data_IF_217006906867
#
_entry.id   IF_217006906867
#
_cell.length_a   1.000
_cell.length_b   1.000
_cell.length_c   1.000
_cell.angle_alpha   90.00
_cell.angle_beta   90.00
_cell.angle_gamma   90.00
#
_symmetry.space_group_name_H-M   'P 1'
#
loop_
_entity.id
_entity.type
_entity.pdbx_description
1 polymer ?
#
# COMPACT_ATOMS: atom_id res chain seq x y z
N UNK A 1 -3.13 -17.11 -5.40
CA UNK A 1 -3.09 -15.55 -5.72
C UNK A 1 -4.80 -15.19 -5.75
N UNK A 2 -5.60 -13.50 -5.14
CA UNK A 2 -6.93 -13.04 -5.50
C UNK A 2 -6.26 -12.19 -5.57
N UNK A 3 -7.36 -11.42 -6.68
CA UNK A 3 -7.73 -9.75 -7.02
C UNK A 3 -8.08 -9.01 -5.87
N UNK A 4 -7.31 -7.85 -5.75
CA UNK A 4 -8.01 -7.12 -4.69
C UNK A 4 -7.46 -5.48 -5.31
N UNK A 5 -7.71 -4.74 -4.43
CA UNK A 5 -7.83 -2.74 -5.11
C UNK A 5 -7.42 -2.48 -3.61
N UNK A 6 -6.56 -0.99 -3.71
CA UNK A 6 -6.96 -0.25 -2.73
C UNK A 6 -8.03 0.78 -2.85
N UNK A 7 -8.77 0.89 -1.72
CA UNK A 7 -9.69 1.87 -2.03
C UNK A 7 -9.04 3.22 -1.82
N UNK A 8 -8.47 3.30 -2.41
CA UNK A 8 -7.84 4.93 -3.10
C UNK A 8 -8.14 4.62 -4.36
N UNK A 9 -8.74 3.85 -5.21
CA UNK A 9 -9.12 3.79 -6.31
C UNK A 9 -9.75 4.67 -6.79
N UNK A 10 -10.87 5.06 -5.97
CA UNK A 10 -12.25 5.50 -6.04
C UNK A 10 -12.00 6.61 -5.06
N UNK A 11 -11.13 7.33 -4.18
CA UNK A 11 -11.05 8.09 -3.29
C UNK A 11 -9.72 8.93 -2.94
N UNK A 12 -10.09 10.42 -3.65
CA UNK A 12 -9.14 11.49 -3.47
C UNK A 12 -9.44 12.62 -2.81
N UNK A 13 -9.95 12.53 -1.62
CA UNK A 13 -9.82 13.33 -1.02
C UNK A 13 -9.63 15.05 -1.19
N UNK A 14 -8.28 15.16 -1.99
CA UNK A 14 -7.81 16.05 -2.10
C UNK A 14 -7.72 16.96 -3.35
N UNK A 15 -8.46 16.31 -4.22
CA UNK A 15 -8.80 16.50 -5.89
C UNK A 15 -10.01 17.13 -6.26
N UNK A 16 -11.42 16.48 -5.73
CA UNK A 16 -12.36 15.90 -6.57
C UNK A 16 -14.24 17.28 -5.94
N UNK A 17 -14.55 17.69 -6.00
CA UNK A 17 -15.63 18.22 -5.82
C UNK A 17 -16.55 17.29 -5.38
N UNK A 18 -16.88 16.24 -5.90
CA UNK A 18 -17.47 14.95 -5.58
C UNK A 18 -17.03 13.67 -4.94
N UNK A 19 -17.02 14.17 -2.85
CA UNK A 19 -16.10 12.49 -1.92
C UNK A 19 -16.81 11.82 -2.34
N UNK A 20 -16.46 10.71 -2.30
CA UNK A 20 -16.84 9.39 -2.37
C UNK A 20 -17.06 9.21 -1.26
N UNK A 21 -17.55 8.45 -0.11
CA UNK A 21 -17.48 7.95 1.11
C UNK A 21 -17.16 6.50 1.41
N UNK A 22 -16.36 5.92 2.16
CA UNK A 22 -15.84 4.78 2.30
C UNK A 22 -16.78 3.46 1.91
N UNK A 23 -18.13 3.85 2.89
CA UNK A 23 -19.27 3.35 2.40
C UNK A 23 -19.33 2.91 0.56
N UNK A 24 -19.66 4.12 0.00
CA UNK A 24 -19.97 3.97 -1.34
C UNK A 24 -18.81 3.56 -2.02
N UNK A 25 -17.47 3.84 -1.46
CA UNK A 25 -16.61 2.95 -2.21
C UNK A 25 -16.62 1.67 -2.23
N UNK A 26 -16.50 0.85 -1.10
CA UNK A 26 -16.72 -0.21 -0.91
C UNK A 26 -17.87 -1.28 -1.68
N UNK A 27 -19.19 -0.52 -1.61
CA UNK A 27 -20.43 -1.06 -2.50
C UNK A 27 -19.92 -1.17 -3.64
N UNK A 28 -19.68 -0.25 -4.28
CA UNK A 28 -18.91 0.23 -5.97
C UNK A 28 -17.96 -0.48 -6.04
N UNK A 29 -16.97 -0.93 -5.08
CA UNK A 29 -15.88 -2.18 -5.48
C UNK A 29 -16.29 -3.28 -6.02
N UNK A 30 -17.65 -3.65 -4.81
CA UNK A 30 -18.37 -4.89 -4.39
C UNK A 30 -19.32 -5.19 -5.64
N UNK A 31 -19.91 -3.88 -6.26
CA UNK A 31 -20.89 -3.93 -7.73
C UNK A 31 -20.23 -4.11 -8.78
N UNK A 32 -18.59 -4.24 -8.60
CA UNK A 32 -17.79 -4.23 -9.90
C UNK A 32 -17.15 -5.69 -10.04
N UNK A 33 -16.96 -6.32 -9.10
CA UNK A 33 -16.48 -8.07 -8.42
C UNK A 33 -15.77 -8.14 -7.89
N UNK A 34 -15.40 -6.73 -7.07
CA UNK A 34 -14.13 -7.38 -6.13
C UNK A 34 -14.78 -8.01 -5.08
N UNK A 35 -13.78 -8.39 -3.66
CA UNK A 35 -14.14 -9.27 -3.08
C UNK A 35 -13.25 -9.19 -1.83
N UNK A 36 -12.18 -8.99 -2.42
CA UNK A 36 -11.07 -8.34 -1.49
C UNK A 36 -10.22 -6.30 -1.98
N UNK A 37 -10.51 -5.93 -0.82
CA UNK A 37 -10.07 -4.74 -0.58
C UNK A 37 -8.65 -4.56 0.39
N UNK A 38 -8.16 -3.46 -0.23
CA UNK A 38 -6.71 -3.00 0.77
C UNK A 38 -7.59 -1.62 1.32
N UNK A 39 -7.32 -1.48 2.70
CA UNK A 39 -7.96 -0.09 2.82
C UNK A 39 -6.81 1.20 3.16
N UNK A 40 -6.80 2.46 2.46
CA UNK A 40 -5.78 3.16 2.60
C UNK A 40 -6.35 3.81 3.75
N UNK A 41 -5.54 4.32 4.40
CA UNK A 41 -5.89 5.46 6.04
C UNK A 41 -5.18 6.45 5.60
N UNK A 42 -4.34 6.46 4.31
CA UNK A 42 -3.33 7.76 4.09
C UNK A 42 -4.35 8.79 4.08
N UNK A 43 -5.49 8.65 3.44
CA UNK A 43 -6.49 9.59 2.93
C UNK A 43 -7.63 9.29 3.87
N UNK A 44 -7.60 8.58 4.72
CA UNK A 44 -9.00 8.51 5.98
C UNK A 44 -8.01 9.38 7.19
N UNK A 45 -6.66 9.89 7.21
CA UNK A 45 -6.26 10.29 8.15
C UNK A 45 -6.01 11.90 7.88
N UNK A 46 -6.13 12.48 6.96
CA UNK A 46 -6.32 13.58 7.22
C UNK A 46 -7.32 14.78 8.27
N UNK A 47 -6.95 15.84 8.52
CA UNK A 47 -7.75 16.62 9.23
C UNK A 47 -8.91 16.48 8.60
N UNK A 48 -10.19 16.78 9.53
CA UNK A 48 -11.62 16.27 9.15
C UNK A 48 -11.89 14.99 8.66
N UNK A 49 -11.08 14.01 7.91
CA UNK A 49 -11.41 12.62 8.01
C UNK A 49 -11.58 11.93 8.82
N UNK A 50 -12.20 10.89 8.46
CA UNK A 50 -13.04 9.67 9.53
C UNK A 50 -12.04 9.28 10.52
N UNK A 51 -10.64 8.89 10.08
CA UNK A 51 -9.92 8.77 10.89
C UNK A 51 -9.30 9.55 11.80
N UNK A 52 -9.19 10.79 11.82
CA UNK A 52 -9.10 11.79 12.65
C UNK A 52 -10.03 12.46 13.05
N UNK A 53 -10.74 11.98 13.00
CA UNK A 53 -12.34 12.45 14.39
C UNK A 53 -12.41 11.30 16.02
N UNK A 54 -13.06 12.05 16.78
CA UNK A 54 -13.24 11.30 18.03
C UNK A 54 -13.80 9.97 17.74
N UNK A 55 -14.74 10.03 16.72
CA UNK A 55 -15.87 8.48 16.82
C UNK A 55 -14.84 7.28 15.84
N UNK A 56 -13.49 7.65 15.32
CA UNK A 56 -12.91 7.01 14.12
C UNK A 56 -13.29 5.46 14.49
N UNK A 57 -13.14 4.72 15.93
CA UNK A 57 -13.33 3.42 16.46
C UNK A 57 -14.60 2.98 15.79
N UNK A 58 -15.98 4.00 16.50
CA UNK A 58 -17.31 3.27 15.94
C UNK A 58 -17.46 3.43 14.56
N UNK A 59 -16.46 4.80 13.31
CA UNK A 59 -16.34 4.22 12.10
C UNK A 59 -16.01 3.30 11.13
N UNK A 60 -14.25 2.61 11.90
CA UNK A 60 -14.00 1.56 11.14
C UNK A 60 -14.91 0.38 11.68
N UNK A 61 -15.16 -0.15 12.80
CA UNK A 61 -16.55 -0.75 13.30
C UNK A 61 -18.00 -0.99 12.16
N UNK A 62 -18.34 0.22 11.57
CA UNK A 62 -19.31 0.34 11.06
C UNK A 62 -18.68 -0.07 9.53
N UNK A 63 -17.52 0.31 9.28
CA UNK A 63 -16.77 -0.21 7.54
C UNK A 63 -16.50 -1.48 8.05
N UNK A 64 -16.04 -2.25 9.00
CA UNK A 64 -15.84 -3.79 9.06
C UNK A 64 -17.37 -4.77 9.17
N UNK A 65 -18.38 -4.19 9.78
CA UNK A 65 -20.12 -4.55 9.80
C UNK A 65 -20.36 -4.43 7.95
N UNK A 66 -20.16 -3.34 7.49
CA UNK A 66 -20.54 -3.02 5.60
C UNK A 66 -19.72 -4.59 5.07
N UNK A 67 -18.68 -4.16 5.65
CA UNK A 67 -17.64 -5.60 4.35
C UNK A 67 -18.04 -6.99 4.80
N UNK A 68 -18.24 -7.24 5.99
CA UNK A 68 -18.79 -8.74 6.57
C UNK A 68 -20.59 -8.78 5.69
N UNK A 69 -21.28 -8.14 5.74
CA UNK A 69 -22.47 -8.07 5.31
C UNK A 69 -22.26 -8.01 3.60
N UNK A 70 -21.17 -7.92 3.15
CA UNK A 70 -21.19 -7.68 1.43
C UNK A 70 -19.98 -9.15 1.36
N UNK A 71 -19.39 -9.81 2.19
CA UNK A 71 -18.35 -10.77 2.03
C UNK A 71 -17.50 -9.99 1.35
N UNK A 72 -16.65 -8.50 1.82
CA UNK A 72 -15.89 -8.28 1.78
C UNK A 72 -14.72 -8.81 2.68
N UNK A 73 -13.89 -8.88 2.17
CA UNK A 73 -12.69 -9.25 3.07
C UNK A 73 -11.29 -7.88 3.27
N UNK A 74 -10.80 -7.43 4.04
CA UNK A 74 -9.83 -6.43 4.09
C UNK A 74 -8.48 -7.24 4.16
N UNK A 75 -7.84 -7.75 3.16
CA UNK A 75 -6.89 -8.69 3.43
C UNK A 75 -5.58 -8.17 3.94
N UNK A 76 -5.49 -6.45 3.28
CA UNK A 76 -4.19 -5.47 3.52
C UNK A 76 -4.66 -3.98 3.93
N UNK A 77 -3.91 -3.55 4.22
CA UNK A 77 -4.29 -1.82 4.95
C UNK A 77 -2.88 -0.70 4.66
N UNK A 78 -3.12 -0.10 3.88
CA UNK A 78 -2.16 0.96 4.09
C UNK A 78 -2.30 1.84 4.95
N UNK A 79 -0.86 1.85 6.05
CA UNK A 79 -0.72 3.14 7.50
C UNK A 79 -1.24 4.39 6.82
N UNK A 80 -1.20 5.38 7.47
CA UNK A 80 -0.54 6.54 7.80
C UNK A 80 0.94 6.41 7.90
N UNK A 81 1.25 7.62 6.82
CA UNK A 81 2.64 8.01 7.25
C UNK A 81 3.30 9.51 6.72
N UNK A 82 4.22 9.82 7.15
CA UNK A 82 5.24 10.94 6.95
C UNK A 82 6.43 11.13 7.36
N UNK A 83 6.78 11.62 6.69
CA UNK A 83 9.13 11.43 6.96
C UNK A 83 9.04 11.96 8.09
N UNK A 84 9.37 10.91 9.20
CA UNK A 84 9.49 10.62 10.42
C UNK A 84 10.83 11.50 10.92
N UNK A 85 11.44 10.89 10.07
CA UNK A 85 13.31 11.14 10.47
C UNK A 85 13.71 12.53 9.69
N UNK A 86 12.52 13.30 9.20
CA UNK A 86 12.73 14.89 8.79
C UNK A 86 12.34 15.97 10.70
N UNK A 87 13.20 16.28 11.03
CA UNK A 87 12.71 17.39 12.19
C UNK A 87 12.08 18.61 11.94
N UNK A 88 11.62 18.68 10.45
CA UNK A 88 11.04 20.48 9.65
C UNK A 88 9.35 19.29 9.78
N UNK A 89 8.99 18.48 10.03
CA UNK A 89 7.94 17.69 10.21
C UNK A 89 7.13 18.59 11.48
N UNK A 90 6.12 19.16 11.12
CA UNK A 90 4.86 19.77 11.68
C UNK A 90 4.49 18.82 12.67
N UNK A 91 3.40 19.05 13.47
CA UNK A 91 2.21 18.31 14.09
C UNK A 91 3.00 17.01 14.55
N UNK A 92 4.14 16.42 14.53
CA UNK A 92 4.54 15.12 14.49
C UNK A 92 3.48 14.28 15.21
N UNK A 93 3.01 14.75 16.80
CA UNK A 93 1.88 14.26 17.25
C UNK A 93 0.93 13.68 17.22
N UNK A 94 0.14 14.66 16.05
CA UNK A 94 -0.84 14.16 14.98
C UNK A 94 -0.30 13.10 13.95
N UNK A 95 0.68 13.08 13.44
CA UNK A 95 1.11 12.01 12.82
C UNK A 95 1.08 10.87 13.28
N UNK A 96 1.76 10.73 14.54
CA UNK A 96 2.51 9.73 15.27
C UNK A 96 0.65 8.56 15.71
N UNK A 97 0.02 9.62 16.19
CA UNK A 97 -1.53 9.05 16.68
C UNK A 97 -2.33 8.41 15.13
N UNK A 98 -2.13 9.25 14.40
CA UNK A 98 -2.84 8.41 12.96
C UNK A 98 -2.20 6.95 12.37
N UNK A 99 -0.89 7.16 12.62
CA UNK A 99 -0.58 5.43 12.85
C UNK A 99 -1.21 4.83 13.89
N UNK A 100 -0.62 5.30 15.11
CA UNK A 100 -1.45 4.40 15.96
C UNK A 100 -2.72 4.37 15.96
N UNK A 101 -3.73 4.71 15.20
CA UNK A 101 -5.69 4.53 14.85
C UNK A 101 -5.03 3.63 13.57
N UNK A 102 -4.08 3.78 12.83
CA UNK A 102 -4.41 2.65 11.74
C UNK A 102 -4.15 1.26 12.03
N UNK A 103 -2.97 1.40 12.82
CA UNK A 103 -2.67 -0.33 13.41
C UNK A 103 -4.21 -0.86 14.22
N UNK A 104 -4.82 0.13 15.09
CA UNK A 104 -6.06 -0.13 15.85
C UNK A 104 -7.18 -0.56 14.81
N UNK A 105 -7.26 0.37 13.70
CA UNK A 105 -8.03 -0.05 12.90
C UNK A 105 -8.06 -0.67 11.94
N UNK A 106 -6.46 -1.03 11.58
CA UNK A 106 -6.25 -2.20 10.76
C UNK A 106 -6.70 -3.95 11.38
N UNK A 107 -6.80 -3.68 12.81
CA UNK A 107 -7.25 -5.15 13.53
C UNK A 107 -8.35 -5.14 13.96
N UNK A 108 -9.35 -3.78 13.84
CA UNK A 108 -11.45 -3.80 13.52
C UNK A 108 -11.49 -4.73 12.49
N UNK A 109 -10.41 -4.24 11.39
CA UNK A 109 -11.15 -4.63 9.78
C UNK A 109 -10.52 -5.66 9.39
N UNK A 110 -10.32 -6.81 10.37
CA UNK A 110 -9.49 -7.89 10.37
C UNK A 110 -8.67 -8.24 9.18
N UNK A 111 -7.84 -7.21 9.05
CA UNK A 111 -6.30 -7.04 8.18
C UNK A 111 -5.30 -8.19 8.42
N UNK A 112 -5.00 -8.48 7.32
CA UNK A 112 -3.64 -9.23 7.73
C UNK A 112 -2.41 -8.86 8.01
N UNK A 113 -1.75 -7.73 7.00
CA UNK A 113 -1.03 -7.24 6.97
C UNK A 113 -1.14 -5.79 6.58
N UNK A 114 -0.10 -5.17 7.22
CA UNK A 114 -0.52 -3.47 7.26
C UNK A 114 0.75 -2.60 6.68
N UNK A 115 0.85 -2.53 5.57
CA UNK A 115 1.61 -1.69 4.35
C UNK A 115 2.14 -0.25 5.29
N UNK A 116 3.63 -0.34 5.40
CA UNK A 116 4.22 1.15 6.02
C UNK A 116 5.38 1.40 5.01
N UNK A 117 6.17 3.13 5.07
CA UNK A 117 7.18 2.96 3.97
C UNK A 117 7.88 3.55 5.26
N UNK A 118 8.76 3.16 4.76
CA UNK A 118 10.54 3.69 5.82
C UNK A 118 10.84 4.67 5.11
N UNK A 119 11.16 5.80 6.31
CA UNK A 119 11.57 7.06 6.32
C UNK A 119 13.31 7.57 5.90
N UNK A 120 13.41 8.23 5.48
CA UNK A 120 15.09 8.55 5.25
C UNK A 120 15.61 9.51 5.46
N UNK A 121 16.45 9.55 6.10
CA UNK A 121 17.30 10.38 6.61
C UNK A 121 18.33 11.21 5.71
N UNK A 122 18.22 12.51 5.33
CA UNK A 122 18.54 13.08 4.50
C UNK A 122 19.29 14.28 5.34
N UNK A 123 19.18 15.29 6.62
CA UNK A 123 19.18 16.52 6.81
C UNK A 123 20.63 17.05 7.18
N UNK A 124 21.82 15.99 7.82
CA UNK A 124 22.98 16.47 7.80
C UNK A 124 23.93 16.47 6.79
N UNK A 125 24.16 15.37 5.99
CA UNK A 125 25.22 15.30 4.98
C UNK A 125 24.26 14.75 3.63
N UNK A 126 23.06 15.10 3.36
CA UNK A 126 22.80 14.44 2.31
C UNK A 126 22.18 13.10 2.68
N UNK A 127 21.97 12.04 1.81
CA UNK A 127 21.06 10.65 1.89
C UNK A 127 22.49 10.06 2.64
N UNK A 128 21.80 9.57 4.00
CA UNK A 128 22.21 8.71 4.49
C UNK A 128 21.80 6.79 4.94
N UNK A 129 22.50 5.78 4.64
CA UNK A 129 21.66 5.03 4.91
C UNK A 129 21.54 3.93 5.98
N UNK A 130 22.99 4.34 7.02
CA UNK A 130 23.45 3.77 8.18
C UNK A 130 22.49 4.37 8.99
N UNK A 131 22.23 6.22 9.18
CA UNK A 131 21.06 6.82 9.76
C UNK A 131 19.59 6.51 9.40
N UNK A 132 19.28 6.07 8.37
CA UNK A 132 17.92 5.39 7.87
C UNK A 132 17.58 4.53 8.14
N UNK A 133 18.22 3.00 8.30
CA UNK A 133 18.17 2.63 9.11
C UNK A 133 18.25 2.13 10.18
N UNK A 134 19.09 3.25 11.39
CA UNK A 134 18.86 3.32 12.29
C UNK A 134 17.37 4.19 12.82
N UNK A 135 17.14 4.87 11.90
CA UNK A 135 16.00 5.47 12.85
C UNK A 135 15.14 5.02 12.46
N UNK A 136 14.78 4.07 11.42
CA UNK A 136 13.43 3.16 11.29
C UNK A 136 13.50 1.82 12.35
N UNK A 137 14.56 1.56 12.69
CA UNK A 137 14.83 0.80 13.83
C UNK A 137 14.14 1.04 15.50
N UNK A 138 14.60 2.72 15.39
CA UNK A 138 14.02 2.87 16.66
C UNK A 138 13.19 3.24 16.78
N UNK A 139 12.14 4.14 15.45
CA UNK A 139 10.93 4.57 15.56
C UNK A 139 10.28 3.86 15.73
N UNK A 140 9.89 2.52 14.27
CA UNK A 140 8.72 2.01 14.76
C UNK A 140 8.12 0.58 15.53
N UNK A 141 9.20 0.42 16.52
CA UNK A 141 8.77 -1.05 17.35
C UNK A 141 7.39 -0.74 18.10
N UNK A 142 7.07 0.52 18.71
CA UNK A 142 6.12 0.51 19.21
C UNK A 142 5.10 0.54 18.77
N UNK A 143 5.18 0.69 17.53
CA UNK A 143 3.83 0.49 16.32
C UNK A 143 3.08 -0.76 15.83
N UNK A 144 4.31 -1.27 15.75
CA UNK A 144 4.55 -3.28 15.28
C UNK A 144 4.11 -3.94 16.64
N UNK A 145 4.51 -3.38 17.89
CA UNK A 145 3.97 -3.97 19.46
C UNK A 145 2.37 -3.56 18.93
N UNK A 146 2.18 -2.66 19.16
CA UNK A 146 0.77 -2.34 18.96
C UNK A 146 -0.28 -2.98 17.84
N UNK A 147 -0.13 -3.04 16.62
CA UNK A 147 -0.25 -3.99 15.27
C UNK A 147 -0.44 -5.49 15.72
N UNK A 148 0.73 -5.65 16.13
CA UNK A 148 0.91 -7.25 16.71
C UNK A 148 -0.16 -7.57 17.66
N UNK A 149 -0.63 -6.73 18.62
CA UNK A 149 -1.57 -7.36 19.91
C UNK A 149 -3.07 -7.27 19.52
N UNK A 150 -3.23 -6.54 18.31
CA UNK A 150 -4.62 -6.74 16.95
C UNK A 150 -4.51 -7.50 16.01
N UNK A 151 -3.24 -8.38 16.12
CA UNK A 151 -3.35 -9.72 14.91
C UNK A 151 -3.22 -9.16 13.84
N UNK A 152 -2.80 -8.00 13.49
CA UNK A 152 -1.79 -7.11 12.63
C UNK A 152 -0.05 -7.84 11.61
N UNK A 153 -0.05 -7.87 10.90
CA UNK A 153 1.49 -8.47 10.67
C UNK A 153 1.40 -7.08 10.05
N UNK A 154 2.99 -6.37 9.76
CA UNK A 154 3.38 -5.75 9.17
C UNK A 154 4.43 -5.75 8.10
N UNK A 155 4.28 -4.60 7.13
CA UNK A 155 5.13 -5.17 5.82
C UNK A 155 5.77 -3.71 5.45
N UNK A 156 6.71 -3.79 5.50
CA UNK A 156 7.68 -2.60 4.68
C UNK A 156 7.40 -2.21 3.20
N UNK A 157 7.52 -1.33 2.59
CA UNK A 157 7.00 -0.99 1.16
C UNK A 157 8.42 -0.38 0.65
N UNK A 158 8.59 -1.24 -0.98
CA UNK A 158 10.22 -0.54 -1.43
C UNK A 158 9.83 0.99 -2.54
N UNK A 159 10.13 1.68 -2.11
CA UNK A 159 10.36 3.05 -2.77
C UNK A 159 10.98 3.24 -3.98
N UNK A 160 11.09 4.31 -4.43
CA UNK A 160 11.51 4.68 -5.29
C UNK A 160 12.23 6.22 -5.27
N UNK A 161 13.27 6.42 -5.79
CA UNK A 161 14.25 7.37 -6.13
C UNK A 161 13.39 8.88 -6.45
N UNK A 162 12.62 9.50 -6.26
CA UNK A 162 11.79 10.71 -6.64
C UNK A 162 12.66 11.63 -7.79
N UNK A 163 13.86 11.47 -7.87
CA UNK A 163 15.00 12.53 -8.62
C UNK A 163 16.43 11.60 -9.17
N UNK A 164 17.36 11.83 -9.81
CA UNK A 164 18.47 10.98 -10.09
C UNK A 164 19.60 11.51 -8.91
N UNK A 165 18.80 12.87 -8.29
CA UNK A 165 20.13 13.17 -7.31
C UNK A 165 19.41 12.48 -5.72
N UNK A 166 18.53 12.30 -5.83
CA UNK A 166 17.47 12.21 -4.69
C UNK A 166 17.31 10.84 -4.33
N UNK A 167 18.10 10.38 -3.22
CA UNK A 167 18.02 8.70 -2.57
C UNK A 167 16.62 8.02 -1.58
N UNK A 168 16.06 7.46 -1.74
CA UNK A 168 15.00 7.55 -1.09
C UNK A 168 15.62 5.97 -0.20
N UNK A 169 15.62 5.78 1.20
CA UNK A 169 15.73 4.41 1.83
C UNK A 169 14.69 3.52 1.26
N UNK A 170 15.10 2.16 1.15
CA UNK A 170 13.99 0.77 0.64
C UNK A 170 13.98 1.08 -0.57
N UNK A 171 14.13 2.19 -1.57
CA UNK A 171 14.27 2.25 -3.15
C UNK A 171 14.79 1.05 -3.82
N UNK A 172 16.09 0.35 -2.94
CA UNK A 172 16.77 -0.78 -3.93
C UNK A 172 16.33 -2.08 -2.53
N UNK A 173 16.22 -2.88 -3.07
CA UNK A 173 16.01 -4.52 -2.60
C UNK A 173 16.49 -4.88 -1.44
N UNK A 174 18.09 -4.23 -1.08
CA UNK A 174 18.88 -4.99 -0.73
C UNK A 174 18.66 -4.47 0.70
N UNK A 175 18.66 -2.78 0.45
CA UNK A 175 18.32 -2.17 1.65
C UNK A 175 16.62 -2.29 2.39
N UNK A 176 15.90 -2.72 1.69
CA UNK A 176 14.51 -3.53 2.22
C UNK A 176 14.30 -4.58 3.00
N UNK A 177 15.03 -5.98 1.85
CA UNK A 177 15.53 -6.83 3.11
C UNK A 177 15.87 -7.12 4.65
N UNK A 178 17.39 -5.98 3.91
CA UNK A 178 18.16 -5.59 5.36
C UNK A 178 17.53 -5.53 6.85
N UNK A 179 16.64 -4.12 6.15
CA UNK A 179 15.73 -3.41 7.37
C UNK A 179 15.06 -4.46 7.80
N UNK A 180 13.90 -5.33 7.13
CA UNK A 180 12.97 -6.06 7.44
C UNK A 180 13.62 -7.15 8.02
N UNK A 181 14.78 -7.80 7.44
CA UNK A 181 15.60 -9.31 8.75
C UNK A 181 15.98 -8.65 9.92
N UNK A 182 16.60 -7.14 9.83
CA UNK A 182 16.97 -6.58 10.75
C UNK A 182 16.13 -6.92 12.29
N UNK A 183 14.41 -6.35 11.92
CA UNK A 183 13.76 -6.40 13.26
C UNK A 183 13.30 -7.71 13.58
N UNK A 184 13.76 -8.96 13.42
CA UNK A 184 14.33 -10.40 13.78
C UNK A 184 13.04 -11.04 14.12
N UNK A 185 11.65 -10.26 13.46
CA UNK A 185 10.36 -11.05 13.58
C UNK A 185 9.83 -11.13 12.25
N UNK A 186 9.19 -12.48 12.13
CA UNK A 186 8.30 -13.12 11.11
C UNK A 186 7.11 -12.40 10.90
N UNK A 187 6.92 -11.28 11.85
CA UNK A 187 5.51 -10.03 11.62
C UNK A 187 5.45 -9.49 10.81
N UNK A 188 6.94 -8.97 10.50
CA UNK A 188 7.58 -7.84 10.18
C UNK A 188 8.20 -8.33 8.77
N UNK A 189 7.38 -7.95 7.64
CA UNK A 189 7.94 -8.47 5.77
C UNK A 189 7.67 -7.70 4.66
N UNK A 190 7.86 -7.97 3.72
CA UNK A 190 8.04 -7.35 2.73
C UNK A 190 6.34 -7.14 2.15
N UNK A 191 6.27 -5.86 1.57
CA UNK A 191 5.33 -5.23 0.65
C UNK A 191 6.05 -4.68 -0.59
N UNK A 192 5.44 -5.52 -2.28
CA UNK A 192 6.76 -4.75 -2.79
C UNK A 192 5.58 -4.66 -4.09
N UNK A 193 5.68 -2.91 -4.43
CA UNK A 193 5.66 -2.60 -4.70
C UNK A 193 6.11 -2.35 -6.75
N UNK A 194 5.03 -2.72 -7.69
CA UNK A 194 5.75 -3.64 -8.89
C UNK A 194 5.80 -1.96 -9.76
N UNK A 195 4.70 -0.79 -9.21
CA UNK A 195 5.45 0.61 -10.11
C UNK A 195 6.25 1.03 -9.56
N UNK A 196 6.70 1.08 -8.32
CA UNK A 196 8.17 1.64 -7.84
C UNK A 196 9.30 1.09 -8.55
N UNK A 197 9.44 -0.09 -7.93
CA UNK A 197 10.36 -0.88 -8.54
C UNK A 197 10.65 -0.92 -10.30
N UNK A 198 9.94 -0.34 -11.10
CA UNK A 198 9.92 -0.26 -12.66
C UNK A 198 10.56 1.32 -12.46
N UNK A 199 10.02 2.16 -11.52
CA UNK A 199 10.90 3.19 -11.86
C UNK A 199 12.39 3.32 -11.42
N UNK A 200 12.72 2.85 -10.65
CA UNK A 200 14.07 2.08 -10.27
C UNK A 200 15.07 1.58 -11.54
N UNK A 201 14.20 0.98 -12.18
CA UNK A 201 14.94 0.12 -13.34
C UNK A 201 15.57 -1.38 -12.76
N UNK A 202 14.85 -1.75 -12.44
CA UNK A 202 15.51 -3.20 -11.60
C UNK A 202 14.84 -4.34 -13.07
N UNK A 203 15.56 -5.16 -12.50
CA UNK A 203 14.98 -6.60 -13.54
C UNK A 203 14.39 -7.25 -12.08
N UNK A 204 13.09 -6.67 -11.92
CA UNK A 204 12.18 -7.15 -11.42
C UNK A 204 11.70 -8.18 -10.72
N UNK A 205 12.11 -9.32 -12.13
CA UNK A 205 12.01 -10.86 -11.37
C UNK A 205 12.77 -11.31 -10.53
N UNK A 206 13.99 -10.78 -11.00
CA UNK A 206 15.35 -11.26 -9.90
C UNK A 206 15.22 -10.86 -8.32
N UNK A 207 14.59 -9.52 -8.40
CA UNK A 207 14.47 -8.83 -7.10
C UNK A 207 13.12 -9.53 -6.13
N UNK A 208 12.10 -9.76 -6.94
CA UNK A 208 11.04 -10.72 -6.42
C UNK A 208 11.36 -12.48 -5.75
N UNK A 209 12.02 -12.72 -6.97
CA UNK A 209 12.82 -14.06 -6.37
C UNK A 209 13.97 -13.92 -5.44
N UNK A 210 14.54 -12.67 -4.94
CA UNK A 210 15.54 -12.23 -3.69
C UNK A 210 15.07 -12.23 -2.50
N UNK A 211 13.84 -11.50 -2.97
CA UNK A 211 12.76 -11.26 -2.00
C UNK A 211 12.23 -12.51 -1.19
N UNK A 212 11.66 -13.65 -2.26
CA UNK A 212 11.51 -14.56 -1.99
C UNK A 212 10.17 -14.85 -0.62
N UNK A 213 10.28 -15.19 0.34
CA UNK A 213 8.90 -16.02 1.10
C UNK A 213 8.56 -14.41 2.04
N UNK A 214 9.63 -13.09 1.72
CA UNK A 214 9.30 -12.38 2.47
C UNK A 214 8.14 -11.50 2.27
N UNK A 215 8.06 -11.90 0.86
CA UNK A 215 6.68 -11.10 0.15
C UNK A 215 5.05 -11.39 0.71
N UNK A 216 4.57 -10.64 1.67
CA UNK A 216 3.31 -10.97 2.19
C UNK A 216 2.92 -10.11 1.68
N UNK A 217 2.70 -8.63 1.15
CA UNK A 217 1.74 -8.31 -0.16
C UNK A 217 2.28 -7.42 -1.42
N UNK A 218 1.36 -7.06 -2.29
CA UNK A 218 1.98 -6.53 -2.93
C UNK A 218 1.08 -5.34 -3.41
N UNK A 219 1.52 -4.00 -4.05
CA UNK A 219 0.87 -3.13 -4.90
C UNK A 219 1.60 -3.21 -6.37
N UNK A 220 0.16 -3.16 -7.18
CA UNK A 220 0.30 -3.33 -8.52
C UNK A 220 -0.27 -1.83 -9.40
N UNK A 221 0.59 -1.42 -10.09
CA UNK A 221 0.43 -0.14 -10.98
C UNK A 221 1.31 0.18 -11.94
N UNK A 222 1.31 0.25 -12.72
CA UNK A 222 2.20 0.83 -14.42
C UNK A 222 2.02 2.19 -14.17
N UNK A 223 3.23 2.17 -15.24
CA UNK A 223 3.90 3.45 -15.72
C UNK A 223 4.63 3.07 -16.75
N UNK A 224 5.07 4.08 -17.06
CA UNK A 224 6.47 4.26 -18.12
C UNK A 224 7.71 4.70 -18.13
N UNK A 225 8.34 4.23 -16.68
CA UNK A 225 9.80 4.07 -16.09
C UNK A 225 9.94 5.85 -15.83
N UNK A 226 9.18 7.14 -15.52
CA UNK A 226 10.03 8.43 -15.63
C UNK A 226 9.13 8.55 -14.51
N UNK A 227 7.84 8.23 -14.31
CA UNK A 227 6.91 8.77 -13.28
C UNK A 227 6.27 7.68 -12.59
N UNK A 228 6.03 8.00 -11.04
CA UNK A 228 4.85 7.27 -10.41
C UNK A 228 3.65 7.81 -11.06
N UNK A 229 2.95 6.81 -11.98
CA UNK A 229 1.81 7.61 -12.99
C UNK A 229 0.36 6.38 -12.38
N UNK A 230 0.81 5.74 -11.56
CA UNK A 230 -0.46 4.72 -10.75
C UNK A 230 -1.44 4.15 -11.51
N UNK A 231 -0.80 3.61 -13.11
CA UNK A 231 -1.74 3.32 -14.13
C UNK A 231 -2.27 1.85 -14.53
N UNK A 232 -3.32 1.80 -14.48
CA UNK A 232 -4.27 0.46 -14.57
C UNK A 232 -2.72 -0.84 -15.02
N UNK A 233 -2.73 -2.00 -14.72
CA UNK A 233 -1.90 -3.04 -15.47
C UNK A 233 -2.01 -2.91 -17.18
N UNK A 234 -1.27 -2.64 -18.13
CA UNK A 234 -0.88 -3.04 -19.59
C UNK A 234 -1.24 -1.05 -20.03
N UNK A 235 -1.32 -0.26 -19.62
CA UNK A 235 -1.35 0.78 -19.67
C UNK A 235 -0.21 1.55 -19.77
N UNK A 236 0.77 1.22 -19.22
CA UNK A 236 2.63 1.30 -19.12
C UNK A 236 3.13 0.38 -19.85
N UNK A 237 4.74 0.37 -19.65
CA UNK A 237 5.57 -0.69 -19.89
C UNK A 237 6.25 -1.50 -19.42
N UNK A 238 5.29 -2.33 -18.25
CA UNK A 238 5.79 -3.22 -16.77
C UNK A 238 5.18 -4.71 -17.78
N UNK A 239 6.18 -5.54 -17.88
CA UNK A 239 6.24 -6.91 -18.33
C UNK A 239 5.63 -7.26 -17.53
N UNK A 240 4.11 -7.44 -17.58
CA UNK A 240 2.97 -8.43 -16.56
C UNK A 240 3.24 -9.48 -16.47
N UNK A 241 3.47 -10.70 -17.66
CA UNK A 241 3.52 -11.62 -18.18
C UNK A 241 4.91 -12.14 -17.20
N UNK A 242 5.86 -11.66 -17.01
CA UNK A 242 6.94 -11.91 -16.39
C UNK A 242 6.89 -11.51 -14.72
N UNK A 243 5.83 -10.63 -14.78
CA UNK A 243 5.80 -10.75 -12.92
C UNK A 243 4.98 -11.57 -12.63
N UNK A 244 3.97 -11.80 -13.07
CA UNK A 244 2.99 -12.87 -12.40
C UNK A 244 3.44 -14.56 -12.90
N UNK A 245 3.91 -14.62 -13.64
CA UNK A 245 5.11 -15.64 -13.72
C UNK A 245 5.90 -16.16 -12.66
N UNK A 246 6.91 -14.89 -12.39
CA UNK A 246 7.74 -15.09 -11.13
C UNK A 246 6.63 -15.34 -10.05
N UNK A 247 5.91 -14.46 -9.92
CA UNK A 247 5.43 -14.71 -8.44
C UNK A 247 4.61 -16.05 -8.26
N UNK A 248 4.24 -16.71 -9.83
CA UNK A 248 4.01 -18.16 -9.65
C UNK A 248 5.05 -18.94 -8.72
N UNK A 249 6.80 -18.45 -9.65
CA UNK A 249 7.85 -19.62 -9.30
C UNK A 249 8.17 -19.51 -7.80
N UNK A 250 8.07 -17.82 -6.71
CA UNK A 250 7.99 -18.05 -5.85
C UNK A 250 7.20 -18.65 -4.58
N UNK A 251 5.94 -19.08 -5.19
CA UNK A 251 4.91 -19.61 -4.78
C UNK A 251 4.27 -18.57 -3.98
N UNK A 252 4.35 -17.22 -4.29
CA UNK A 252 3.52 -16.13 -3.69
C UNK A 252 2.09 -16.67 -3.37
N UNK A 253 1.05 -16.24 -2.17
CA UNK A 253 0.24 -16.71 -1.81
C UNK A 253 -0.79 -15.57 -1.41
N UNK A 254 -0.03 -13.92 -1.39
CA UNK A 254 -0.74 -12.91 -0.97
C UNK A 254 -1.62 -12.54 -2.51
N UNK A 255 -2.63 -11.63 -2.29
CA UNK A 255 -3.49 -10.86 -3.14
C UNK A 255 -2.62 -9.75 -3.96
N UNK A 256 -2.94 -9.68 -5.70
CA UNK A 256 -2.89 -9.06 -6.24
C UNK A 256 -3.90 -7.95 -6.03
N UNK A 257 -2.79 -7.20 -5.70
CA UNK A 257 -3.50 -5.66 -5.02
C UNK A 257 -3.09 -4.12 -5.71
N UNK A 258 -4.14 -3.79 -6.56
CA UNK A 258 -4.42 -2.18 -7.54
C UNK A 258 -4.08 -1.58 -6.40
N UNK A 259 -2.82 -0.54 -6.68
CA UNK A 259 -2.62 0.54 -6.17
C UNK A 259 -3.24 1.30 -7.29
N UNK A 260 -3.83 2.15 -7.81
CA UNK A 260 -4.21 2.69 -9.37
C UNK A 260 -5.00 3.83 -9.01
N UNK A 261 -4.09 4.88 -8.35
CA UNK A 261 -4.91 6.13 -7.95
C UNK A 261 -3.80 7.50 -8.24
N UNK A 262 -4.42 8.04 -9.29
CA UNK A 262 -6.02 9.02 -9.54
C UNK A 262 -6.65 8.13 -10.79
N UNK A 263 -6.26 6.99 -11.48
CA UNK A 263 -7.12 6.29 -12.62
C UNK A 263 -8.24 6.92 -12.81
N UNK A 264 -9.40 6.57 -11.44
CA UNK A 264 -10.87 6.81 -11.89
C UNK A 264 -11.30 8.02 -11.73
N UNK A 265 -10.40 9.11 -11.83
CA UNK A 265 -9.95 10.79 -11.13
C UNK A 265 -10.28 11.84 -12.73
N UNK A 266 -9.76 10.52 -13.95
CA UNK A 266 -9.64 11.01 -15.25
C UNK A 266 -10.85 10.55 -16.08
N UNK A 267 -11.62 9.84 -15.21
CA UNK A 267 -12.81 9.11 -16.07
C UNK A 267 -14.08 9.87 -15.70
N UNK A 268 -15.00 9.94 -16.36
CA UNK A 268 -15.90 10.82 -16.06
C UNK A 268 -17.22 10.42 -15.15
N UNK A 269 -17.48 10.82 -14.51
CA UNK A 269 -18.69 10.16 -13.13
C UNK A 269 -19.38 9.25 -13.80
N UNK A 270 -20.01 9.19 -15.00
CA UNK A 270 -20.79 8.23 -15.44
C UNK A 270 -20.04 7.14 -15.91
N UNK A 271 -19.10 6.89 -15.97
CA UNK A 271 -18.49 5.88 -16.51
C UNK A 271 -17.45 5.28 -15.55
N UNK A 272 -17.28 5.44 -14.44
CA UNK A 272 -16.34 5.47 -12.98
C UNK A 272 -16.92 3.87 -13.11
N UNK A 273 -18.14 3.53 -12.72
CA UNK A 273 -18.32 1.92 -12.73
C UNK A 273 -18.08 1.26 -13.30
N UNK A 274 -18.57 1.87 -15.36
CA UNK A 274 -17.77 0.92 -16.21
C UNK A 274 -16.37 0.96 -16.10
N UNK A 275 -15.55 1.56 -15.87
CA UNK A 275 -13.75 1.95 -15.57
C UNK A 275 -13.71 0.47 -14.64
N UNK A 276 -14.69 0.29 -13.22
CA UNK A 276 -14.16 -0.23 -12.26
C UNK A 276 -14.45 -1.64 -12.69
N UNK A 277 -15.62 -1.98 -13.31
CA UNK A 277 -15.56 -3.24 -14.01
C UNK A 277 -14.87 -3.62 -14.63
N UNK A 278 -13.90 -2.55 -15.71
CA UNK A 278 -13.08 -3.05 -16.67
C UNK A 278 -11.66 -3.45 -15.60
N UNK A 279 -11.34 -2.63 -14.34
CA UNK A 279 -10.22 -3.30 -14.03
C UNK A 279 -10.13 -4.88 -13.35
N UNK A 280 -11.48 -4.92 -12.58
CA UNK A 280 -12.12 -6.21 -12.32
C UNK A 280 -11.25 -7.34 -13.80
N UNK A 281 -11.56 -7.12 -14.91
CA UNK A 281 -11.78 -7.86 -16.11
C UNK A 281 -10.23 -8.02 -16.78
N UNK A 282 -9.49 -6.56 -16.12
CA UNK A 282 -7.86 -6.64 -16.53
C UNK A 282 -7.10 -7.45 -15.11
N UNK A 283 -7.61 -7.52 -14.19
CA UNK A 283 -7.40 -8.32 -13.31
C UNK A 283 -7.34 -9.76 -12.99
N UNK A 284 -8.58 -10.22 -13.84
CA UNK A 284 -8.67 -11.80 -13.83
C UNK A 284 -7.64 -11.87 -15.21
N UNK A 285 -7.34 -11.52 -15.84
CA UNK A 285 -6.52 -11.70 -17.23
C UNK A 285 -5.19 -11.67 -16.22
N UNK A 286 -4.64 -10.63 -15.69
CA UNK A 286 -3.33 -10.90 -14.71
C UNK A 286 -2.99 -11.76 -14.26
N UNK A 287 -4.61 -12.59 -13.18
CA UNK A 287 -4.76 -13.55 -12.27
C UNK A 287 -3.76 -15.21 -13.68
N UNK A 288 -4.64 -14.79 -14.65
CA UNK A 288 -4.44 -16.40 -15.53
C UNK A 288 -3.13 -16.02 -16.28
N UNK A 289 -2.33 -14.88 -16.37
CA UNK A 289 -1.10 -15.53 -16.70
C UNK A 289 0.20 -16.45 -15.63
N UNK A 290 -0.81 -15.86 -14.68
CA UNK A 290 0.33 -17.20 -13.14
C UNK A 290 -0.32 -18.54 -13.76
N UNK A 291 -1.59 -19.17 -14.70
CA UNK A 291 -1.51 -20.24 -14.47
C UNK A 291 -0.56 -20.85 -15.62
#
# INVERSE_FOLDING_TARGET
MRLSTSTSIMDRFQRVQNVVTMEECIQRCHAAGYRVLDMNFCDMSNPGMPLALDNWQSWAEKIANLAARLGIEFSQSHSHFYHFLNPKVENREFHDEMIRRSCIASGILGVKWMTVHASTETQTRGYSHKASKIGNLEYYPPYFELAFRHNVGVVIENMFDPTPIQRTYTANCEDLIDLVDTFHDRRVQVCWDIGHANLVGYDQCEALRTVGKRLKSTHFADNHGVKDEHLLPFYGDIDWAAIMKTLKEIEYEGDVTYEVTPWLDRVPPMLRDTALKHSVEVGEYLLKLAE
#
